data_IF_278269648932
#
_entry.id   IF_278269648932
#
_cell.length_a   1.000
_cell.length_b   1.000
_cell.length_c   1.000
_cell.angle_alpha   90.00
_cell.angle_beta   90.00
_cell.angle_gamma   90.00
#
_symmetry.space_group_name_H-M   'P 1'
#
loop_
_entity.id
_entity.type
_entity.pdbx_description
1 polymer ?
#
# COMPACT_ATOMS: atom_id res chain seq x y z
N UNK A 1 -2.36 16.22 13.50
CA UNK A 1 -3.28 15.80 14.39
C UNK A 1 -3.63 14.20 13.70
N UNK A 2 -3.70 13.15 14.60
CA UNK A 2 -4.75 12.31 14.66
C UNK A 2 -6.16 12.36 14.72
N UNK A 3 -6.90 12.61 13.74
CA UNK A 3 -8.29 11.93 13.75
C UNK A 3 -8.85 11.22 15.07
N UNK A 4 -9.99 11.56 15.55
CA UNK A 4 -10.73 10.22 16.88
C UNK A 4 -10.96 9.37 16.33
N UNK A 5 -11.29 9.07 14.58
CA UNK A 5 -11.34 7.57 14.18
C UNK A 5 -10.08 7.27 13.75
N UNK A 6 -9.41 7.88 13.62
CA UNK A 6 -7.58 6.85 13.13
C UNK A 6 -7.27 6.70 14.51
N UNK A 7 -7.50 7.44 15.70
CA UNK A 7 -6.86 7.09 17.18
C UNK A 7 -7.64 5.76 17.31
N UNK A 8 -8.98 5.73 17.48
CA UNK A 8 -9.81 4.59 17.92
C UNK A 8 -9.14 3.24 16.85
N UNK A 9 -8.83 3.27 15.99
CA UNK A 9 -8.39 2.48 14.76
C UNK A 9 -6.75 1.88 15.15
N UNK A 10 -6.06 2.92 15.29
CA UNK A 10 -4.67 2.83 15.84
C UNK A 10 -4.86 1.74 17.31
N UNK A 11 -5.64 2.40 18.47
CA UNK A 11 -5.71 1.79 19.82
C UNK A 11 -6.61 0.52 19.63
N UNK A 12 -6.79 -0.06 18.83
CA UNK A 12 -7.92 -1.38 18.58
C UNK A 12 -6.75 -2.25 17.77
N UNK A 13 -6.36 -1.64 17.07
CA UNK A 13 -5.00 -2.32 16.36
C UNK A 13 -4.11 -3.10 17.21
N UNK A 14 -3.55 -1.94 17.69
CA UNK A 14 -2.92 -2.17 19.06
C UNK A 14 -2.76 -3.30 19.89
N UNK A 15 -4.07 -3.01 20.68
CA UNK A 15 -4.84 -3.89 21.58
C UNK A 15 -5.00 -5.63 20.64
N UNK A 16 -5.07 -5.50 19.80
CA UNK A 16 -5.20 -7.24 18.91
C UNK A 16 -3.88 -7.88 18.63
N UNK A 17 -3.30 -7.43 18.51
CA UNK A 17 -1.87 -7.36 17.95
C UNK A 17 -1.05 -7.91 18.86
N UNK A 18 0.07 -8.91 18.61
CA UNK A 18 1.62 -8.91 20.12
C UNK A 18 1.95 -7.51 19.97
N UNK A 19 2.53 -7.13 21.51
CA UNK A 19 3.35 -6.23 21.54
C UNK A 19 4.45 -6.15 20.30
N UNK A 20 5.10 -6.87 20.07
CA UNK A 20 6.09 -6.93 19.20
C UNK A 20 5.75 -6.36 17.58
N UNK A 21 4.78 -7.01 17.37
CA UNK A 21 3.81 -6.36 16.18
C UNK A 21 3.98 -4.90 15.63
N UNK A 22 4.19 -4.12 14.82
CA UNK A 22 4.22 -3.06 14.80
C UNK A 22 3.01 -2.63 14.55
N UNK A 23 2.26 -0.70 14.38
CA UNK A 23 0.87 -1.15 13.93
C UNK A 23 1.24 0.53 13.58
N UNK A 24 1.00 0.21 12.08
CA UNK A 24 0.65 1.93 11.19
C UNK A 24 0.16 2.57 11.45
N UNK A 25 1.05 3.50 12.48
CA UNK A 25 0.36 5.33 12.65
C UNK A 25 -0.34 5.67 11.32
N UNK A 26 0.75 6.03 10.67
CA UNK A 26 0.81 6.95 9.53
C UNK A 26 1.58 6.14 8.07
N UNK A 27 0.55 6.44 7.04
CA UNK A 27 1.53 6.08 5.95
C UNK A 27 1.63 7.55 5.24
N UNK A 28 2.59 7.57 4.03
CA UNK A 28 3.15 8.81 3.20
C UNK A 28 3.27 9.78 3.73
N UNK A 29 4.24 9.86 4.65
CA UNK A 29 5.18 10.98 5.17
C UNK A 29 5.57 11.69 4.24
N UNK A 30 5.66 13.25 4.49
CA UNK A 30 6.46 13.93 3.72
C UNK A 30 7.86 14.41 4.84
N UNK A 31 8.75 14.62 3.92
CA UNK A 31 9.85 14.80 4.50
C UNK A 31 9.89 15.63 6.50
N UNK A 32 9.40 16.59 5.82
CA UNK A 32 9.05 17.74 7.09
C UNK A 32 8.76 16.88 8.52
N UNK A 33 7.56 15.74 7.97
CA UNK A 33 6.57 15.12 9.19
C UNK A 33 7.78 14.17 9.59
N UNK A 34 8.73 13.45 8.86
CA UNK A 34 9.86 12.45 8.88
C UNK A 34 10.77 13.20 10.02
N UNK A 35 11.01 14.03 9.43
CA UNK A 35 12.62 14.84 10.13
C UNK A 35 11.70 15.71 11.80
N UNK A 36 10.66 15.90 12.14
CA UNK A 36 9.61 16.51 13.32
C UNK A 36 10.05 15.25 14.09
N UNK A 37 9.63 13.72 13.53
CA UNK A 37 9.45 12.66 14.58
C UNK A 37 11.16 12.25 14.51
N UNK A 38 11.87 12.65 13.79
CA UNK A 38 13.19 11.90 14.31
C UNK A 38 13.70 12.64 15.61
N UNK A 39 13.32 13.95 15.22
CA UNK A 39 14.11 14.74 16.29
C UNK A 39 13.49 14.81 18.09
N UNK A 40 12.37 14.39 17.80
CA UNK A 40 11.63 13.60 19.00
C UNK A 40 11.55 12.65 19.51
N UNK A 41 12.21 11.99 18.58
CA UNK A 41 12.07 10.04 18.98
C UNK A 41 12.58 10.04 20.10
N UNK A 42 13.29 10.61 21.44
CA UNK A 42 14.17 10.50 22.54
C UNK A 42 12.37 10.43 23.64
N UNK A 43 11.49 11.45 23.05
CA UNK A 43 9.90 11.53 23.50
C UNK A 43 8.92 10.54 23.18
N UNK A 44 8.87 9.79 22.02
CA UNK A 44 8.76 9.20 21.17
C UNK A 44 8.94 7.42 21.30
N UNK A 45 8.88 6.92 22.60
CA UNK A 45 9.35 5.58 22.84
C UNK A 45 8.66 4.61 22.16
N UNK A 46 8.91 3.56 21.24
CA UNK A 46 8.40 2.65 20.75
C UNK A 46 7.57 3.03 18.91
N UNK A 47 8.22 4.31 19.06
CA UNK A 47 7.84 4.88 17.39
C UNK A 47 8.81 4.99 16.79
N UNK A 48 8.56 4.23 15.68
CA UNK A 48 9.56 3.79 14.50
C UNK A 48 9.49 4.73 13.21
N UNK A 49 9.89 4.92 12.45
CA UNK A 49 10.04 5.29 11.11
C UNK A 49 10.31 4.01 9.81
N UNK A 50 9.54 3.66 8.93
CA UNK A 50 9.89 2.53 8.53
C UNK A 50 9.91 3.27 6.86
N UNK A 51 10.75 2.72 5.81
CA UNK A 51 10.79 3.02 4.31
C UNK A 51 10.45 2.18 3.61
N UNK A 52 9.21 2.17 3.49
CA UNK A 52 8.30 1.04 2.60
C UNK A 52 8.01 1.38 1.07
N UNK A 53 7.52 0.47 -0.08
CA UNK A 53 6.76 0.75 -1.08
C UNK A 53 5.24 0.76 -1.08
N UNK A 54 5.00 2.15 -1.73
CA UNK A 54 3.64 2.07 -1.84
C UNK A 54 3.21 2.61 -3.30
N UNK A 55 1.88 2.25 -3.58
CA UNK A 55 1.08 2.48 -4.94
C UNK A 55 1.00 3.82 -5.37
N UNK A 56 1.57 4.43 -6.15
CA UNK A 56 1.06 5.86 -6.46
C UNK A 56 1.04 5.88 -8.09
N UNK A 57 -0.12 6.86 -8.29
CA UNK A 57 -1.09 6.76 -9.21
C UNK A 57 -1.15 8.29 -9.60
N UNK A 58 -0.06 8.87 -10.76
CA UNK A 58 0.03 9.57 -10.60
C UNK A 58 -0.82 10.83 -12.03
N UNK A 59 -1.45 9.33 -12.88
CA UNK A 59 -2.55 10.11 -13.55
C UNK A 59 -4.11 9.08 -13.09
N UNK A 60 -4.00 9.08 -11.94
CA UNK A 60 -4.92 8.10 -11.14
C UNK A 60 -6.83 8.81 -11.48
N UNK A 61 -6.88 9.71 -11.68
CA UNK A 61 -8.05 10.17 -12.50
C UNK A 61 -8.38 9.90 -13.85
N UNK A 62 -7.64 9.30 -14.63
CA UNK A 62 -7.91 9.23 -16.38
C UNK A 62 -8.12 7.67 -16.35
N UNK A 63 -7.35 6.62 -15.06
CA UNK A 63 -6.73 5.62 -15.31
C UNK A 63 -8.03 4.64 -14.11
N UNK A 64 -8.55 5.37 -13.37
CA UNK A 64 -9.08 4.65 -12.20
C UNK A 64 -10.37 3.65 -12.43
N UNK A 65 -10.79 3.49 -13.64
CA UNK A 65 -11.79 2.78 -13.98
C UNK A 65 -10.77 1.25 -14.66
N UNK A 66 -9.24 1.05 -15.35
CA UNK A 66 -8.72 0.63 -16.01
C UNK A 66 -7.38 -0.21 -14.67
N UNK A 67 -6.92 0.61 -13.78
CA UNK A 67 -5.83 0.30 -12.76
C UNK A 67 -6.73 -0.61 -11.69
N UNK A 68 -7.66 0.29 -11.07
CA UNK A 68 -8.69 0.22 -9.52
C UNK A 68 -7.70 0.42 -8.64
N UNK A 69 -8.09 -0.12 -7.54
CA UNK A 69 -7.11 0.56 -6.18
C UNK A 69 -6.97 -0.94 -5.38
N UNK A 70 -5.95 -0.52 -4.34
CA UNK A 70 -5.64 -0.91 -3.48
C UNK A 70 -6.08 -1.20 -1.60
N UNK A 71 -6.40 -1.81 -1.38
CA UNK A 71 -7.06 -1.82 0.00
C UNK A 71 -6.85 -2.65 1.12
N UNK A 72 -6.90 -2.59 2.33
CA UNK A 72 -6.64 -3.59 3.24
C UNK A 72 -7.42 -5.18 2.94
N UNK A 73 -6.86 -5.79 3.29
CA UNK A 73 -7.20 -7.19 3.54
C UNK A 73 -8.62 -7.26 4.47
N UNK A 74 -9.59 -7.90 3.70
CA UNK A 74 -10.98 -7.98 4.53
C UNK A 74 -10.69 -9.54 5.67
N UNK A 75 -11.37 -9.77 6.02
CA UNK A 75 -11.38 -11.33 6.69
C UNK A 75 -11.44 -12.44 6.07
N UNK A 76 -12.56 -12.46 4.24
CA UNK A 76 -12.87 -12.99 3.66
C UNK A 76 -11.58 -13.58 2.83
N UNK A 77 -10.38 -12.62 2.45
CA UNK A 77 -9.64 -12.81 1.80
C UNK A 77 -8.19 -13.38 2.11
N UNK A 78 -8.29 -13.39 3.34
CA UNK A 78 -7.21 -14.13 4.37
C UNK A 78 -7.10 -15.85 3.98
N UNK A 79 -6.00 -15.73 2.63
CA UNK A 79 -6.18 -16.96 2.19
C UNK A 79 -5.02 -18.27 2.88
N UNK A 80 -4.32 -17.97 3.90
CA UNK A 80 -3.80 -18.77 5.34
C UNK A 80 -1.99 -17.96 4.50
N UNK A 81 -2.17 -17.04 3.19
CA UNK A 81 -0.66 -16.11 3.18
C UNK A 81 -0.40 -15.37 4.34
N UNK A 82 1.21 -15.61 4.95
CA UNK A 82 1.69 -14.69 5.70
C UNK A 82 1.16 -13.55 5.70
N UNK A 83 1.61 -12.87 4.71
CA UNK A 83 1.53 -11.61 4.34
C UNK A 83 -0.01 -10.94 4.05
N UNK A 84 -0.76 -11.48 3.99
CA UNK A 84 -2.16 -11.27 3.93
C UNK A 84 -2.98 -11.07 5.63
N UNK A 85 -2.00 -11.61 6.07
CA UNK A 85 -2.43 -11.67 8.18
C UNK A 85 -1.77 -10.11 8.51
N UNK A 86 -0.59 -10.03 7.90
CA UNK A 86 -0.51 -8.73 8.23
C UNK A 86 -0.97 -6.99 8.47
N UNK A 87 -0.96 -6.83 9.62
CA UNK A 87 -1.52 -5.56 9.45
C UNK A 87 -1.49 -4.10 8.61
N UNK A 88 -2.72 -3.58 8.31
CA UNK A 88 -2.54 -2.79 7.33
C UNK A 88 -1.66 -3.22 5.81
N UNK A 89 -1.88 -4.75 5.67
CA UNK A 89 -1.19 -4.97 4.25
C UNK A 89 -2.70 -4.96 3.36
N UNK A 90 -2.43 -4.26 1.87
CA UNK A 90 -2.94 -4.16 1.09
C UNK A 90 -2.99 -5.25 -0.08
N UNK A 91 -4.07 -5.50 -1.23
CA UNK A 91 -3.92 -5.86 -2.29
C UNK A 91 -4.73 -5.35 -2.97
N UNK A 92 -5.15 -5.21 -4.36
CA UNK A 92 -5.74 -5.18 -5.40
C UNK A 92 -7.62 -5.22 -4.84
N UNK A 93 -7.77 -4.42 -4.94
CA UNK A 93 -9.62 -4.99 -5.81
C UNK A 93 -10.33 -5.06 -6.53
N UNK A 94 -10.00 -3.80 -7.42
CA UNK A 94 -10.19 -3.61 -8.76
C UNK A 94 -9.85 -3.55 -10.03
N UNK A 95 -9.96 -3.97 -11.14
CA UNK A 95 -8.92 -3.33 -12.21
C UNK A 95 -7.50 -4.49 -12.16
N UNK A 96 -6.92 -3.61 -13.08
CA UNK A 96 -5.42 -4.49 -12.98
C UNK A 96 -4.97 -5.01 -11.81
N UNK A 97 -4.85 -3.87 -10.68
CA UNK A 97 -4.26 -3.86 -9.13
C UNK A 97 -5.02 -5.55 -8.60
N UNK A 98 -6.23 -5.86 -8.93
CA UNK A 98 -6.69 -6.81 -8.64
C UNK A 98 -6.37 -8.55 -9.80
N UNK A 99 -5.93 -7.96 -10.95
CA UNK A 99 -6.08 -8.58 -11.81
C UNK A 99 -4.39 -9.39 -11.46
N UNK A 100 -3.31 -8.57 -11.55
CA UNK A 100 -2.16 -8.78 -11.43
C UNK A 100 -1.60 -8.40 -10.08
N UNK A 101 -2.69 -8.31 -9.18
CA UNK A 101 -2.28 -8.66 -7.57
C UNK A 101 -0.97 -8.96 -6.94
N UNK A 102 -0.59 -10.36 -7.44
CA UNK A 102 0.08 -11.63 -7.08
C UNK A 102 1.63 -10.97 -7.55
N UNK A 103 2.02 -10.36 -9.10
CA UNK A 103 2.91 -10.38 -9.71
C UNK A 103 3.24 -8.40 -9.24
N UNK A 104 2.04 -7.41 -9.25
CA UNK A 104 2.73 -6.39 -8.35
C UNK A 104 2.92 -6.28 -7.31
N UNK A 105 2.82 -7.19 -6.55
CA UNK A 105 2.86 -7.18 -4.74
C UNK A 105 4.31 -7.54 -4.43
N UNK A 106 5.05 -8.02 -5.59
CA UNK A 106 6.25 -8.80 -5.13
C UNK A 106 6.61 -9.86 -4.12
N UNK A 107 7.69 -9.71 -3.32
CA UNK A 107 7.65 -10.56 -2.34
C UNK A 107 7.72 -10.31 -1.07
N UNK A 108 7.53 -10.83 0.22
CA UNK A 108 7.32 -9.79 1.23
C UNK A 108 8.95 -9.96 1.89
N UNK A 109 9.50 -9.11 2.29
CA UNK A 109 10.98 -9.20 3.47
C UNK A 109 10.29 -10.05 4.50
N UNK A 110 11.47 -10.31 5.72
CA UNK A 110 11.97 -10.72 6.76
C UNK A 110 12.84 -10.14 7.59
N UNK A 111 12.52 -10.12 9.21
CA UNK A 111 13.38 -9.30 9.98
C UNK A 111 13.09 -10.37 11.28
N UNK A 112 14.06 -11.19 11.50
CA UNK A 112 13.90 -11.82 12.98
C UNK A 112 14.72 -10.93 13.87
N UNK A 113 14.15 -10.60 14.95
CA UNK A 113 14.40 -9.91 15.71
C UNK A 113 14.91 -10.75 17.51
N UNK A 114 14.96 -9.96 18.27
CA UNK A 114 15.28 -10.19 19.31
C UNK A 114 14.63 -9.67 20.57
N UNK A 115 13.89 -9.92 21.59
CA UNK A 115 12.89 -9.55 21.98
C UNK A 115 12.72 -9.75 23.44
N UNK A 116 12.64 -8.72 24.53
CA UNK A 116 12.82 -9.07 25.95
C UNK A 116 11.29 -10.09 26.57
N UNK A 117 11.06 -10.42 27.88
CA UNK A 117 10.09 -10.76 28.12
C UNK A 117 9.11 -10.03 28.35
N UNK A 118 9.16 -8.72 27.98
CA UNK A 118 7.56 -8.18 27.73
C UNK A 118 7.46 -7.63 26.24
N UNK A 119 7.99 -8.23 25.28
CA UNK A 119 7.94 -8.16 23.54
C UNK A 119 8.50 -6.67 23.41
N UNK A 120 9.45 -6.28 23.94
CA UNK A 120 10.13 -4.79 23.37
C UNK A 120 11.54 -6.01 22.69
N UNK A 121 11.44 -4.82 21.29
CA UNK A 121 12.54 -5.74 20.48
C UNK A 121 14.26 -4.60 21.16
N UNK A 122 14.98 -6.06 21.63
CA UNK A 122 16.40 -5.47 21.81
C UNK A 122 16.95 -4.96 20.82
N UNK A 123 17.61 -5.93 19.38
CA UNK A 123 17.86 -5.49 18.42
C UNK A 123 17.34 -6.60 17.16
N UNK A 124 17.96 -5.66 15.97
CA UNK A 124 17.46 -7.16 14.85
C UNK A 124 19.01 -7.65 14.60
N UNK A 125 18.21 -9.19 14.52
CA UNK A 125 19.48 -10.31 14.11
C UNK A 125 19.90 -10.33 13.22
N UNK A 126 19.13 -10.66 12.03
CA UNK A 126 19.08 -10.66 10.59
C UNK A 126 17.88 -10.20 9.74
N UNK A 127 17.93 -9.62 8.46
CA UNK A 127 17.07 -8.97 7.95
C UNK A 127 16.97 -9.32 6.43
N UNK A 128 16.33 -9.35 5.84
CA UNK A 128 15.76 -10.10 4.61
C UNK A 128 15.34 -9.31 3.92
N UNK A 129 15.17 -7.88 3.31
CA UNK A 129 14.48 -7.31 2.32
C UNK A 129 13.87 -7.94 1.33
N UNK A 130 12.56 -7.26 0.53
CA UNK A 130 11.55 -7.56 -0.32
C UNK A 130 11.89 -7.45 -1.50
N UNK A 131 11.35 -8.47 -2.80
CA UNK A 131 11.57 -8.04 -3.69
C UNK A 131 10.55 -7.33 -4.72
N UNK A 132 11.39 -5.91 -4.59
CA UNK A 132 9.60 -5.02 -5.78
C UNK A 132 8.91 -6.31 -6.50
N UNK A 133 7.48 -5.61 -7.12
CA UNK A 133 6.63 -6.49 -8.14
C UNK A 133 7.20 -6.41 -9.52
N UNK A 134 6.29 -7.19 -10.18
CA UNK A 134 7.09 -7.16 -11.46
C UNK A 134 6.54 -5.62 -12.02
N UNK A 135 6.57 -5.28 -13.36
CA UNK A 135 6.58 -3.90 -14.02
C UNK A 135 5.78 -4.81 -14.73
N UNK A 136 4.30 -3.92 -15.01
CA UNK A 136 3.18 -4.67 -16.30
C UNK A 136 3.24 -3.52 -16.96
N UNK A 137 3.08 -3.65 -18.60
CA UNK A 137 2.68 -2.94 -19.40
C UNK A 137 1.25 -3.43 -19.77
N UNK A 138 0.48 -1.96 -19.81
CA UNK A 138 -0.60 -1.92 -20.75
C UNK A 138 -0.77 -1.44 -22.01
N UNK A 139 -1.89 -2.08 -22.91
CA UNK A 139 -1.78 -1.49 -24.31
C UNK A 139 -2.71 -0.49 -24.70
N UNK A 140 -2.48 0.58 -23.27
CA UNK A 140 -3.35 1.77 -23.76
C UNK A 140 -2.28 3.09 -23.73
N UNK A 141 -2.69 3.82 -24.46
CA UNK A 141 -1.91 4.89 -24.99
C UNK A 141 -2.93 6.48 -23.99
N UNK A 142 -1.25 7.10 -23.51
CA UNK A 142 -1.87 7.41 -22.08
C UNK A 142 -2.10 8.51 -22.94
N UNK A 143 -1.83 9.65 -24.46
CA UNK A 143 -2.27 10.91 -25.00
C UNK A 143 -3.82 10.65 -25.15
N UNK A 144 -3.61 8.94 -25.61
CA UNK A 144 -5.44 9.23 -26.39
C UNK A 144 -6.65 8.81 -24.97
N UNK A 145 -6.19 8.03 -24.08
CA UNK A 145 -6.33 7.74 -22.61
C UNK A 145 -7.05 9.24 -22.29
N UNK A 146 -6.30 10.58 -22.19
CA UNK A 146 -6.69 11.84 -21.85
C UNK A 146 -7.31 12.78 -22.83
N UNK A 147 -7.21 12.21 -23.69
CA UNK A 147 -7.85 12.88 -24.60
C UNK A 147 -9.28 12.76 -24.85
N UNK A 148 -9.51 11.62 -24.90
CA UNK A 148 -11.20 10.62 -24.60
C UNK A 148 -11.76 11.36 -23.71
N UNK A 149 -10.95 11.57 -21.81
CA UNK A 149 -11.40 11.89 -20.68
C UNK A 149 -11.61 13.29 -20.83
N UNK A 150 -10.90 14.36 -21.52
CA UNK A 150 -11.00 15.50 -21.61
C UNK A 150 -12.91 15.62 -22.91
N UNK A 151 -12.67 14.81 -23.24
CA UNK A 151 -13.70 15.01 -24.50
C UNK A 151 -15.18 14.71 -23.96
N UNK A 152 -14.94 13.68 -23.02
CA UNK A 152 -16.46 13.12 -22.31
C UNK A 152 -16.42 13.99 -20.74
N UNK A 153 -15.63 14.84 -20.46
CA UNK A 153 -16.07 15.22 -19.14
C UNK A 153 -16.86 15.63 -18.59
N UNK A 154 -17.88 16.12 -18.89
CA UNK A 154 -19.29 16.57 -18.68
C UNK A 154 -20.18 15.52 -18.91
N UNK A 155 -19.52 14.79 -19.54
CA UNK A 155 -20.83 13.46 -20.40
C UNK A 155 -20.96 12.07 -19.46
N UNK A 156 -21.92 11.05 -19.20
CA UNK A 156 -21.73 9.82 -18.89
C UNK A 156 -21.51 8.76 -20.01
N UNK A 157 -20.36 8.76 -20.43
CA UNK A 157 -20.36 7.85 -21.93
C UNK A 157 -19.01 6.91 -21.46
N UNK A 158 -18.74 6.18 -22.57
CA UNK A 158 -17.50 4.97 -22.61
C UNK A 158 -17.07 5.20 -23.83
N UNK A 159 -16.17 4.86 -24.07
CA UNK A 159 -15.19 5.24 -25.44
C UNK A 159 -14.09 3.90 -25.17
N UNK A 160 -14.29 3.51 -26.72
CA UNK A 160 -13.47 1.78 -26.62
C UNK A 160 -12.37 2.46 -27.86
N UNK A 161 -11.35 2.45 -28.05
CA UNK A 161 -10.70 2.68 -29.07
C UNK A 161 -10.14 1.16 -29.43
N UNK A 162 -9.54 0.50 -30.88
CA UNK A 162 -8.98 -0.84 -30.95
C UNK A 162 -8.20 -0.43 -31.87
N UNK A 163 -6.94 -0.68 -32.26
CA UNK A 163 -6.13 -1.12 -33.27
C UNK A 163 -6.73 -2.07 -34.13
N UNK A 164 -7.06 -1.92 -35.56
CA UNK A 164 -7.96 -2.65 -36.45
C UNK A 164 -6.72 -4.07 -36.75
N UNK A 165 -5.48 -3.75 -36.94
CA UNK A 165 -4.54 -4.44 -37.11
C UNK A 165 -3.99 -5.80 -36.28
N UNK A 166 -3.84 -5.32 -34.72
CA UNK A 166 -3.85 -6.35 -33.86
C UNK A 166 -4.45 -6.46 -32.82
N UNK A 167 -5.76 -6.06 -32.84
CA UNK A 167 -6.51 -5.92 -31.92
C UNK A 167 -6.43 -5.31 -30.62
N UNK A 168 -5.37 -4.87 -30.16
CA UNK A 168 -4.66 -3.69 -28.85
C UNK A 168 -5.67 -2.30 -28.47
#
# INVERSE_FOLDING_TARGET
PLSDKERRRILRDVKRNRSFVPVTVRENLIWSHVSQIEVNTPDLPGVLIDVGESRYYPHGEDFAHVLGYVAPVSEGEATGDPLLELPGFRIGKAGMEKVHDLALRGTGGNSEVEVNAYGRIIRELSRQDGEPGAEVQLTIDMELQRLAAERIADESAAVVVMDIHNGE
#
